data_IF_545488940417
#
_entry.id   IF_545488940417
#
_cell.length_a   1.000
_cell.length_b   1.000
_cell.length_c   1.000
_cell.angle_alpha   90.00
_cell.angle_beta   90.00
_cell.angle_gamma   90.00
#
_symmetry.space_group_name_H-M   'P 1'
#
loop_
_entity.id
_entity.type
_entity.pdbx_description
1 polymer ?
#
# COMPACT_ATOMS: atom_id res chain seq x y z
N UNK A 1 4.64 27.18 -2.59
CA UNK A 1 6.22 26.05 -2.28
C UNK A 1 6.45 24.37 -3.54
N UNK A 2 5.51 24.31 -4.06
CA UNK A 2 5.79 22.91 -5.61
C UNK A 2 6.00 24.20 -6.42
N UNK A 3 5.24 24.95 -6.79
CA UNK A 3 6.03 25.52 -7.64
C UNK A 3 7.20 26.50 -7.79
N UNK A 4 7.38 27.34 -6.74
CA UNK A 4 8.89 27.94 -6.43
C UNK A 4 9.95 26.39 -6.37
N UNK A 5 9.80 25.45 -5.62
CA UNK A 5 10.46 24.24 -5.67
C UNK A 5 11.47 24.62 -7.38
N UNK A 6 10.22 23.89 -8.22
CA UNK A 6 10.33 23.63 -9.52
C UNK A 6 10.73 25.03 -10.31
N UNK A 7 10.69 26.36 -10.26
CA UNK A 7 11.25 27.42 -10.92
C UNK A 7 12.81 27.66 -10.34
N UNK A 8 12.91 27.09 -9.09
CA UNK A 8 14.53 27.14 -8.62
C UNK A 8 15.25 26.33 -8.78
N UNK A 9 14.82 25.01 -9.39
CA UNK A 9 15.39 23.83 -9.91
C UNK A 9 15.67 24.00 -11.59
N UNK A 10 14.37 24.64 -12.30
CA UNK A 10 14.40 24.88 -13.29
C UNK A 10 15.40 25.70 -13.84
N UNK A 11 15.79 27.27 -13.42
CA UNK A 11 16.76 28.16 -13.21
C UNK A 11 17.94 27.97 -12.88
N UNK A 12 18.50 26.77 -11.72
CA UNK A 12 19.88 26.34 -11.67
C UNK A 12 20.13 25.12 -12.70
N UNK A 13 19.42 24.31 -13.40
CA UNK A 13 19.90 23.05 -13.82
C UNK A 13 19.63 23.52 -15.25
N UNK A 14 18.87 24.67 -15.54
CA UNK A 14 18.41 24.85 -16.89
C UNK A 14 17.78 23.57 -17.86
N UNK A 15 17.00 22.97 -16.91
CA UNK A 15 16.13 22.44 -17.69
C UNK A 15 14.79 22.76 -17.72
N UNK A 16 13.85 21.98 -18.57
CA UNK A 16 12.20 22.64 -18.94
C UNK A 16 11.85 21.54 -17.66
N UNK A 17 11.14 21.98 -16.54
CA UNK A 17 10.76 20.69 -15.82
C UNK A 17 9.24 21.41 -15.77
N UNK A 18 8.38 20.03 -15.94
CA UNK A 18 6.65 20.28 -15.78
C UNK A 18 6.14 20.73 -14.58
N UNK A 19 4.97 20.85 -14.56
CA UNK A 19 4.41 21.64 -12.97
C UNK A 19 4.30 20.76 -11.98
N UNK A 20 4.06 19.57 -12.82
CA UNK A 20 3.76 18.18 -11.54
C UNK A 20 5.13 17.92 -10.75
N UNK A 21 6.23 18.17 -11.55
CA UNK A 21 7.12 17.50 -11.01
C UNK A 21 7.46 16.97 -9.53
N UNK A 22 6.66 17.58 -8.35
CA UNK A 22 6.44 17.21 -7.40
C UNK A 22 6.01 15.89 -6.83
N UNK A 23 5.04 16.25 -7.52
CA UNK A 23 3.82 14.66 -7.76
C UNK A 23 4.48 13.49 -7.98
N UNK A 24 5.21 13.99 -9.19
CA UNK A 24 5.55 12.79 -9.98
C UNK A 24 6.76 12.41 -9.56
N UNK A 25 7.48 12.96 -8.44
CA UNK A 25 9.08 12.92 -7.96
C UNK A 25 8.64 13.11 -6.50
N UNK A 26 7.70 12.60 -5.25
CA UNK A 26 7.37 12.82 -4.26
C UNK A 26 8.71 12.83 -3.59
N UNK A 27 10.14 12.43 -3.17
CA UNK A 27 10.60 12.36 -2.75
C UNK A 27 11.82 12.81 -3.22
N UNK A 28 12.89 13.45 -2.09
CA UNK A 28 14.24 14.33 -3.18
C UNK A 28 15.24 13.52 -3.46
N UNK A 29 15.06 12.45 -2.83
CA UNK A 29 16.16 11.06 -4.15
C UNK A 29 15.46 11.34 -5.26
N UNK A 30 14.16 10.67 -5.28
CA UNK A 30 13.81 10.06 -6.94
C UNK A 30 13.90 11.30 -7.53
N UNK A 31 13.50 12.55 -7.21
CA UNK A 31 13.96 13.96 -7.68
C UNK A 31 14.99 13.93 -8.09
N UNK A 32 16.13 13.78 -7.10
CA UNK A 32 17.56 13.93 -7.50
C UNK A 32 17.75 12.88 -8.82
N UNK A 33 17.63 11.83 -8.98
CA UNK A 33 17.75 10.87 -9.81
C UNK A 33 17.48 11.37 -10.83
N UNK A 34 15.87 11.60 -11.29
CA UNK A 34 15.56 12.23 -12.20
C UNK A 34 15.80 13.65 -13.19
N UNK A 35 16.60 14.63 -12.06
CA UNK A 35 17.25 15.73 -12.42
C UNK A 35 19.03 15.28 -12.89
N UNK A 36 19.55 14.29 -12.61
CA UNK A 36 20.64 13.41 -12.53
C UNK A 36 20.50 13.05 -14.48
N UNK A 37 19.53 12.13 -14.38
CA UNK A 37 18.90 11.53 -15.94
C UNK A 37 19.27 12.35 -17.23
N UNK A 38 18.24 13.52 -16.51
CA UNK A 38 18.49 14.86 -17.40
C UNK A 38 19.19 15.36 -18.05
N UNK A 39 20.26 15.83 -17.07
CA UNK A 39 21.31 16.78 -16.69
C UNK A 39 22.95 15.83 -17.85
N UNK A 40 22.47 14.19 -17.05
CA UNK A 40 23.87 13.63 -18.03
C UNK A 40 23.53 13.49 -19.68
N UNK A 41 22.11 13.68 -19.76
CA UNK A 41 21.12 12.70 -21.13
C UNK A 41 21.74 11.30 -21.01
N UNK A 42 20.40 10.70 -20.33
CA UNK A 42 20.45 9.12 -20.21
C UNK A 42 20.86 8.70 -21.91
N UNK A 43 21.14 7.58 -21.90
CA UNK A 43 21.58 6.87 -23.28
C UNK A 43 20.19 5.66 -23.64
N UNK A 44 18.95 6.24 -23.12
CA UNK A 44 17.79 4.91 -23.11
C UNK A 44 16.55 6.08 -23.09
N UNK A 45 16.19 6.46 -24.23
CA UNK A 45 15.38 6.70 -24.59
C UNK A 45 13.69 5.78 -24.77
N UNK A 46 13.65 4.88 -23.09
CA UNK A 46 12.10 4.42 -22.91
C UNK A 46 11.21 5.18 -23.32
N UNK A 47 10.85 5.70 -24.35
CA UNK A 47 9.73 6.09 -24.68
C UNK A 47 8.71 5.35 -23.93
N UNK A 48 8.09 6.09 -22.79
CA UNK A 48 6.48 5.61 -22.26
C UNK A 48 5.42 5.54 -23.35
N UNK A 49 5.46 3.98 -23.77
CA UNK A 49 4.56 3.48 -24.87
C UNK A 49 3.39 4.18 -23.85
N UNK A 50 2.10 4.83 -24.53
CA UNK A 50 0.71 4.97 -23.77
C UNK A 50 -0.30 3.86 -23.79
N UNK A 51 -0.32 3.28 -22.40
CA UNK A 51 -1.15 1.94 -22.57
C UNK A 51 -2.21 1.77 -23.06
N UNK A 52 -2.73 1.14 -23.78
CA UNK A 52 -3.47 1.62 -25.10
C UNK A 52 -4.83 1.32 -24.07
N UNK A 53 -5.71 2.12 -24.00
CA UNK A 53 -7.36 2.01 -23.38
C UNK A 53 -7.66 0.23 -23.89
N UNK A 54 -7.29 -0.34 -22.93
CA UNK A 54 -8.05 -2.19 -22.92
C UNK A 54 -9.24 -1.98 -24.51
N UNK A 55 -8.52 -2.76 -25.18
CA UNK A 55 -9.33 -2.98 -26.48
C UNK A 55 -10.11 -4.42 -26.39
N UNK A 56 -11.32 -4.28 -26.06
CA UNK A 56 -12.12 -5.30 -26.18
C UNK A 56 -11.67 -6.54 -24.61
N UNK A 57 -12.98 -6.82 -24.46
CA UNK A 57 -12.96 -8.25 -23.10
C UNK A 57 -12.40 -9.81 -24.21
N UNK A 58 -10.80 -10.10 -23.96
CA UNK A 58 -10.17 -11.06 -24.58
C UNK A 58 -10.64 -11.99 -23.81
N UNK A 59 -11.10 -13.44 -24.24
CA UNK A 59 -11.47 -14.50 -23.59
C UNK A 59 -10.64 -15.04 -23.37
N UNK A 60 -9.18 -14.66 -22.90
CA UNK A 60 -7.96 -15.13 -22.55
C UNK A 60 -7.96 -15.27 -21.00
N UNK A 61 -8.05 -16.16 -20.64
CA UNK A 61 -7.87 -17.37 -18.80
C UNK A 61 -6.64 -16.21 -18.46
N UNK A 62 -7.42 -15.53 -17.17
CA UNK A 62 -6.16 -14.91 -16.03
C UNK A 62 -5.30 -15.62 -15.27
N UNK A 63 -4.13 -15.95 -15.20
CA UNK A 63 -3.29 -16.63 -14.16
C UNK A 63 -3.03 -15.50 -13.07
N UNK A 64 -3.12 -16.92 -12.06
CA UNK A 64 -2.64 -16.16 -10.48
C UNK A 64 -1.20 -16.33 -10.71
N UNK A 65 -0.66 -15.56 -10.31
CA UNK A 65 0.78 -16.13 -10.49
C UNK A 65 1.67 -15.85 -9.09
N UNK A 66 0.58 -14.97 -8.13
CA UNK A 66 1.27 -14.62 -6.89
C UNK A 66 0.34 -14.26 -5.50
N UNK A 67 0.45 -14.57 -4.69
CA UNK A 67 -1.02 -14.45 -3.59
C UNK A 67 -0.37 -14.55 -1.75
N UNK A 68 -0.37 -13.60 -1.49
CA UNK A 68 -0.16 -13.52 0.23
C UNK A 68 -1.58 -13.74 0.71
N UNK A 69 -1.28 -13.79 2.30
CA UNK A 69 -2.47 -13.80 2.79
C UNK A 69 -2.60 -13.39 4.39
N UNK A 70 -3.44 -13.14 4.99
CA UNK A 70 -2.94 -12.98 6.90
C UNK A 70 -5.02 -13.72 6.83
N UNK A 71 -5.08 -14.44 7.80
CA UNK A 71 -6.37 -15.07 8.19
C UNK A 71 -6.17 -15.81 9.99
N UNK A 72 -7.71 -15.51 10.52
CA UNK A 72 -8.09 -16.21 11.74
C UNK A 72 -6.72 -18.03 12.17
N UNK A 73 -6.32 -18.11 13.16
CA UNK A 73 -5.51 -19.50 13.22
C UNK A 73 -4.07 -19.22 13.19
N UNK A 74 -3.65 -17.98 13.23
CA UNK A 74 -2.23 -17.25 13.14
C UNK A 74 -1.42 -17.87 11.45
N UNK A 75 -2.68 -17.67 10.57
CA UNK A 75 -2.22 -18.12 9.09
C UNK A 75 -1.49 -16.42 8.82
N UNK A 76 0.10 -16.70 7.95
CA UNK A 76 0.61 -15.67 7.69
C UNK A 76 0.57 -15.62 5.78
N UNK A 77 0.64 -17.04 5.63
CA UNK A 77 0.75 -17.69 4.07
C UNK A 77 -0.19 -18.39 3.97
N UNK A 78 -0.56 -18.79 2.10
CA UNK A 78 -1.28 -19.44 1.27
C UNK A 78 -0.66 -20.96 1.81
N UNK A 79 -0.13 -21.39 2.36
CA UNK A 79 1.10 -22.81 2.82
C UNK A 79 0.01 -22.91 3.64
N UNK A 80 0.25 -22.29 4.88
CA UNK A 80 -0.55 -22.39 6.46
C UNK A 80 -1.94 -21.97 6.25
N UNK A 81 -2.28 -21.67 5.20
CA UNK A 81 -4.19 -21.52 4.76
C UNK A 81 -4.24 -22.97 4.46
N UNK A 82 -3.66 -23.92 3.62
CA UNK A 82 -3.57 -24.85 2.85
C UNK A 82 -3.69 -25.85 3.87
N UNK A 83 -2.82 -25.62 5.02
CA UNK A 83 -2.34 -26.53 6.31
C UNK A 83 -3.24 -26.40 7.31
N UNK A 84 -3.91 -25.35 7.20
CA UNK A 84 -5.09 -25.43 8.39
C UNK A 84 -6.77 -25.63 7.84
N UNK A 85 -6.66 -25.30 6.40
CA UNK A 85 -8.30 -25.84 5.83
C UNK A 85 -7.90 -27.60 5.82
N UNK A 86 -7.28 -28.29 5.02
CA UNK A 86 -6.76 -29.66 4.75
C UNK A 86 -6.59 -30.28 6.01
N UNK A 87 -6.27 -29.46 7.22
CA UNK A 87 -6.00 -30.30 8.34
C UNK A 87 -7.43 -30.17 9.27
N UNK A 88 -8.55 -29.42 9.28
CA UNK A 88 -9.66 -29.54 9.44
C UNK A 88 -9.62 -27.98 11.10
N UNK A 89 -8.70 -27.72 10.90
CA UNK A 89 -8.70 -26.85 12.13
C UNK A 89 -9.14 -25.49 12.37
N UNK A 90 -9.78 -25.20 13.37
CA UNK A 90 -10.80 -24.25 13.86
C UNK A 90 -9.64 -23.60 13.97
N UNK A 91 -10.39 -22.06 13.63
CA UNK A 91 -8.72 -20.83 13.84
C UNK A 91 -9.85 -19.81 14.95
N UNK A 92 -10.85 -20.13 15.58
CA UNK A 92 -11.97 -19.12 16.18
C UNK A 92 -11.20 -19.45 17.86
N UNK A 93 -10.98 -17.82 18.19
CA UNK A 93 -10.04 -17.79 19.77
C UNK A 93 -10.98 -16.69 20.41
N UNK A 94 -10.48 -16.57 21.72
CA UNK A 94 -11.12 -15.67 22.55
C UNK A 94 -10.97 -14.55 21.65
N UNK A 95 -11.66 -13.37 22.39
CA UNK A 95 -10.88 -11.92 21.94
C UNK A 95 -9.52 -11.12 22.25
N UNK A 96 -9.05 -11.16 21.34
CA UNK A 96 -7.26 -10.31 21.42
C UNK A 96 -7.78 -9.04 22.97
N UNK A 97 -6.27 -9.14 23.71
CA UNK A 97 -6.71 -8.08 25.05
C UNK A 97 -6.12 -7.05 24.56
N UNK A 98 -5.62 -6.86 23.80
CA UNK A 98 -4.86 -5.44 22.67
C UNK A 98 -5.82 -4.56 22.15
N UNK A 99 -6.97 -4.94 21.71
CA UNK A 99 -7.84 -3.79 21.07
C UNK A 99 -8.49 -2.91 21.90
N UNK A 100 -8.51 -3.00 22.93
CA UNK A 100 -9.79 -2.05 24.23
C UNK A 100 -10.94 -2.34 23.45
N UNK A 101 -11.39 -3.41 23.61
CA UNK A 101 -12.84 -3.81 22.69
C UNK A 101 -13.79 -3.26 23.96
N UNK A 102 -15.17 -2.80 23.37
CA UNK A 102 -16.07 -2.09 24.49
C UNK A 102 -16.86 -3.79 25.30
N UNK A 103 -17.20 -3.38 26.23
CA UNK A 103 -17.44 -4.06 27.15
C UNK A 103 -19.25 -4.63 26.69
N UNK A 104 -19.32 -4.23 25.84
CA UNK A 104 -20.86 -4.44 24.92
C UNK A 104 -20.97 -5.28 24.06
N UNK A 105 -19.64 -5.62 23.37
CA UNK A 105 -19.25 -6.60 21.91
C UNK A 105 -18.98 -7.87 22.91
N UNK A 106 -18.41 -8.08 23.29
CA UNK A 106 -18.28 -9.16 24.84
C UNK A 106 -19.52 -9.80 25.39
N UNK A 107 -20.43 -9.44 25.24
CA UNK A 107 -21.94 -9.51 25.91
C UNK A 107 -22.78 -10.14 25.00
N UNK A 108 -22.55 -10.40 23.23
CA UNK A 108 -22.86 -10.95 22.65
C UNK A 108 -22.55 -12.40 22.01
N UNK A 109 -21.20 -12.27 22.29
CA UNK A 109 -20.03 -13.83 21.89
C UNK A 109 -18.81 -13.27 22.48
N UNK A 110 -17.98 -14.54 23.23
CA UNK A 110 -16.02 -14.24 23.66
C UNK A 110 -15.36 -14.82 22.56
N UNK A 111 -15.75 -15.07 21.51
CA UNK A 111 -15.16 -15.97 20.65
C UNK A 111 -14.91 -15.41 19.32
N UNK A 112 -14.06 -15.54 18.53
CA UNK A 112 -14.12 -14.80 16.57
C UNK A 112 -13.49 -15.36 16.53
N UNK A 113 -13.09 -15.14 14.71
CA UNK A 113 -12.02 -15.33 14.14
C UNK A 113 -10.64 -14.12 13.51
N UNK A 114 -9.82 -13.99 14.49
CA UNK A 114 -9.10 -13.07 14.83
C UNK A 114 -7.91 -12.98 13.62
N UNK A 115 -7.52 -11.87 12.90
CA UNK A 115 -6.01 -11.86 12.64
C UNK A 115 -5.16 -11.10 13.78
N UNK A 116 -4.72 -12.18 14.69
CA UNK A 116 -3.56 -11.87 15.58
C UNK A 116 -2.23 -10.52 14.99
N UNK A 117 -1.85 -9.97 16.42
CA UNK A 117 -0.82 -9.00 15.70
C UNK A 117 -1.35 -7.75 14.23
N UNK A 118 -2.77 -7.88 14.21
CA UNK A 118 -2.94 -6.79 13.24
C UNK A 118 -2.58 -5.05 13.28
N UNK A 119 -2.14 -5.16 14.63
CA UNK A 119 -1.12 -3.41 15.02
C UNK A 119 0.25 -3.71 14.25
N UNK A 120 0.65 -4.95 14.04
CA UNK A 120 2.12 -4.87 13.55
C UNK A 120 2.48 -4.33 12.40
N UNK A 121 3.15 -3.55 11.97
CA UNK A 121 3.50 -3.18 10.83
C UNK A 121 4.84 -2.24 10.70
N UNK A 122 5.62 -2.83 9.59
CA UNK A 122 6.72 -2.40 9.11
C UNK A 122 6.63 -0.87 8.40
N UNK A 123 6.47 -0.13 9.11
CA UNK A 123 6.28 1.25 8.23
C UNK A 123 7.69 2.28 8.18
N UNK A 124 8.63 1.21 8.45
CA UNK A 124 10.33 1.82 7.79
C UNK A 124 10.36 1.41 6.28
N UNK A 125 10.09 0.03 5.73
CA UNK A 125 9.89 -0.83 4.33
C UNK A 125 9.62 0.22 3.52
N UNK A 126 8.16 0.80 3.65
CA UNK A 126 7.59 1.62 3.07
C UNK A 126 7.60 3.10 3.34
N UNK A 127 8.57 3.27 3.76
CA UNK A 127 8.70 5.00 4.19
C UNK A 127 7.59 5.43 4.50
N UNK A 128 6.97 5.30 5.38
CA UNK A 128 6.11 5.45 6.38
C UNK A 128 6.60 6.25 7.35
N UNK A 129 6.10 7.70 8.18
CA UNK A 129 6.89 7.78 9.71
C UNK A 129 5.97 7.12 10.72
N UNK A 130 6.15 6.83 11.96
CA UNK A 130 5.72 5.77 13.15
C UNK A 130 4.63 6.66 13.28
N UNK A 131 4.47 8.00 12.85
CA UNK A 131 3.43 8.83 13.30
C UNK A 131 1.57 8.73 12.66
N UNK A 132 2.08 8.45 11.16
CA UNK A 132 1.49 8.08 9.94
C UNK A 132 1.19 6.51 10.44
N UNK A 133 1.73 5.68 10.26
CA UNK A 133 1.40 4.45 10.42
C UNK A 133 0.54 4.05 12.01
N UNK A 134 0.52 5.23 13.06
CA UNK A 134 -0.54 5.56 14.48
C UNK A 134 -1.80 5.84 13.50
N UNK A 135 -2.00 6.27 12.87
CA UNK A 135 -3.24 7.17 12.19
C UNK A 135 -3.85 5.76 10.80
N UNK A 136 -3.38 4.84 10.93
CA UNK A 136 -3.58 4.36 9.72
C UNK A 136 -4.26 2.97 9.42
N UNK A 137 -5.31 2.68 9.28
CA UNK A 137 -6.11 1.56 9.52
C UNK A 137 -5.53 0.54 9.12
N UNK A 138 -5.29 -0.49 10.20
CA UNK A 138 -4.82 -2.14 9.85
C UNK A 138 -5.03 -2.66 8.37
N UNK A 139 -6.22 -2.14 8.02
CA UNK A 139 -6.21 -3.07 7.20
C UNK A 139 -5.39 -2.03 5.79
N UNK A 140 -5.03 -0.72 5.36
CA UNK A 140 -4.33 -0.31 4.60
C UNK A 140 -2.70 -0.85 5.27
N UNK A 141 -2.69 -1.26 6.49
CA UNK A 141 -1.13 -1.48 6.61
C UNK A 141 -0.89 -3.47 6.21
N UNK A 142 -1.80 -4.16 6.46
CA UNK A 142 -1.62 -5.36 6.35
C UNK A 142 -1.79 -5.84 4.70
N UNK A 143 -2.33 -5.07 3.72
CA UNK A 143 -2.88 -5.00 2.71
C UNK A 143 -1.60 -4.45 2.14
N UNK A 144 -0.70 -3.74 2.66
CA UNK A 144 0.42 -3.12 1.54
C UNK A 144 1.89 -4.11 1.59
N UNK A 145 1.78 -4.84 2.91
CA UNK A 145 2.75 -5.92 3.39
C UNK A 145 1.92 -7.02 2.27
N UNK A 146 0.91 -7.52 2.18
CA UNK A 146 0.65 -8.36 1.58
C UNK A 146 0.63 -7.98 -0.12
N UNK A 147 0.88 -7.14 -0.41
CA UNK A 147 0.96 -6.52 -1.98
C UNK A 147 2.50 -6.88 -1.81
N UNK A 148 3.46 -6.63 -1.13
CA UNK A 148 4.68 -6.89 -0.96
C UNK A 148 5.22 -8.48 -0.94
N UNK A 149 4.47 -9.19 -0.50
CA UNK A 149 4.46 -10.46 -0.24
C UNK A 149 3.70 -11.19 -1.79
N UNK A 150 2.82 -10.82 -2.68
CA UNK A 150 2.63 -10.96 -3.21
C UNK A 150 3.47 -11.11 -4.84
N UNK A 151 4.16 -9.73 -4.72
CA UNK A 151 4.84 -9.33 -5.29
C UNK A 151 6.22 -11.05 -5.64
N UNK A 152 6.55 -11.18 -4.17
CA UNK A 152 7.92 -11.46 -4.06
C UNK A 152 7.56 -13.21 -4.19
N UNK A 153 5.93 -13.80 -4.05
CA UNK A 153 5.55 -15.24 -4.40
C UNK A 153 5.42 -15.14 -5.41
N UNK A 154 5.43 -14.37 -6.70
CA UNK A 154 5.18 -14.37 -8.02
C UNK A 154 6.67 -14.04 -8.60
N UNK A 155 7.54 -14.10 -7.76
CA UNK A 155 9.34 -13.99 -8.05
C UNK A 155 8.90 -12.73 -8.91
N UNK A 156 8.51 -11.69 -8.78
CA UNK A 156 9.04 -10.35 -9.23
C UNK A 156 9.48 -9.33 -8.19
N UNK A 157 11.05 -8.71 -7.90
CA UNK A 157 10.74 -7.57 -7.23
C UNK A 157 10.35 -6.45 -7.13
N UNK A 158 9.75 -6.60 -5.78
CA UNK A 158 8.98 -5.28 -5.81
C UNK A 158 9.00 -4.08 -5.74
N UNK A 159 10.51 -3.62 -5.89
CA UNK A 159 11.15 -2.55 -6.68
C UNK A 159 11.25 -2.30 -8.07
N UNK A 160 11.01 -3.42 -8.92
CA UNK A 160 11.20 -3.09 -10.21
C UNK A 160 9.97 -2.85 -11.22
N UNK A 161 9.05 -2.63 -10.21
CA UNK A 161 7.24 -2.70 -11.05
C UNK A 161 7.32 -1.24 -10.77
N UNK A 162 7.82 -0.05 -10.43
CA UNK A 162 8.06 1.52 -10.60
C UNK A 162 8.11 1.23 -12.07
N UNK A 163 7.02 3.00 -12.12
CA UNK A 163 6.87 3.47 -13.49
C UNK A 163 5.50 2.16 -14.73
N UNK A 164 5.32 1.42 -13.89
CA UNK A 164 4.94 0.13 -14.73
C UNK A 164 3.34 0.74 -14.48
N UNK A 165 2.22 -0.04 -15.90
CA UNK A 165 1.15 0.05 -16.11
C UNK A 165 0.29 -0.42 -15.20
N UNK A 166 0.63 -0.81 -13.94
CA UNK A 166 -0.12 -2.38 -13.17
C UNK A 166 -1.16 -1.36 -12.70
N UNK A 167 -2.48 -2.02 -12.55
CA UNK A 167 -3.77 -1.63 -12.28
C UNK A 167 -3.58 -2.41 -10.55
N UNK A 168 -4.60 -1.91 -9.48
CA UNK A 168 -5.10 -2.40 -8.50
C UNK A 168 -6.23 -1.81 -7.87
N UNK A 169 -6.89 -3.01 -7.43
CA UNK A 169 -8.38 -3.08 -6.82
C UNK A 169 -8.33 -3.62 -5.82
N UNK A 170 -9.01 -2.72 -5.09
CA UNK A 170 -9.04 -3.68 -3.83
C UNK A 170 -10.93 -3.24 -3.07
N UNK A 171 -11.31 -4.29 -2.37
CA UNK A 171 -12.18 -4.66 -1.95
C UNK A 171 -12.02 -4.32 -0.36
N UNK A 172 -12.69 -3.27 0.42
CA UNK A 172 -12.88 -2.87 1.25
C UNK A 172 -14.26 -2.27 2.06
N UNK A 173 -14.85 -2.29 3.18
CA UNK A 173 -15.81 -1.81 4.26
C UNK A 173 -15.00 -1.42 5.18
N UNK A 174 -16.04 -0.20 5.83
CA UNK A 174 -15.65 0.39 7.07
C UNK A 174 -15.36 -0.26 8.17
N UNK A 175 -14.10 -0.21 8.54
CA UNK A 175 -13.33 -0.85 9.49
C UNK A 175 -13.54 -0.13 11.20
N UNK A 176 -13.98 1.08 10.98
CA UNK A 176 -14.38 1.97 12.12
C UNK A 176 -13.09 2.05 12.79
N UNK A 177 -11.83 2.17 12.79
CA UNK A 177 -10.91 2.24 13.27
C UNK A 177 -10.48 3.92 12.68
N UNK A 178 -9.97 4.18 14.41
CA UNK A 178 -9.92 5.75 14.46
C UNK A 178 -11.15 6.83 14.95
N UNK A 179 -11.98 6.22 15.26
CA UNK A 179 -13.81 6.42 15.45
C UNK A 179 -13.09 6.75 17.40
N UNK A 180 -13.22 7.55 18.18
CA UNK A 180 -12.90 7.95 19.31
C UNK A 180 -11.77 7.93 19.65
N UNK A 181 -10.71 7.26 18.74
CA UNK A 181 -9.12 7.57 19.52
C UNK A 181 -8.98 9.06 19.53
N UNK A 182 -8.18 9.24 20.83
CA UNK A 182 -7.24 10.61 21.45
C UNK A 182 -5.85 10.43 20.73
N UNK A 183 -5.59 10.60 19.41
CA UNK A 183 -4.45 10.69 18.51
C UNK A 183 -3.71 11.86 19.31
N UNK A 184 -2.32 11.88 19.01
CA UNK A 184 -1.21 13.39 19.30
C UNK A 184 -2.05 14.15 18.08
N UNK A 185 -1.32 15.42 18.50
CA UNK A 185 -1.99 16.15 17.81
C UNK A 185 -1.60 16.11 16.15
N UNK A 186 -0.05 15.80 16.11
CA UNK A 186 1.03 15.60 15.20
C UNK A 186 0.36 14.36 14.02
N UNK A 187 -0.61 13.57 14.85
CA UNK A 187 -0.97 12.63 13.88
C UNK A 187 -1.96 12.65 13.58
N UNK A 188 -3.32 13.44 13.82
CA UNK A 188 -4.47 13.70 13.65
C UNK A 188 -4.28 14.11 12.37
N UNK A 189 -3.36 14.84 11.81
CA UNK A 189 -3.43 15.34 10.42
C UNK A 189 -3.25 14.16 9.51
N UNK A 190 -2.88 12.79 9.55
CA UNK A 190 -3.04 11.36 9.20
C UNK A 190 -4.43 10.52 8.59
N UNK A 191 -5.20 11.06 9.77
CA UNK A 191 -6.88 10.44 10.22
C UNK A 191 -7.24 9.91 8.99
N UNK A 192 -7.62 11.10 8.01
CA UNK A 192 -8.38 11.37 6.72
C UNK A 192 -7.97 10.36 5.81
N UNK A 193 -6.35 10.50 5.42
CA UNK A 193 -5.64 9.70 4.65
C UNK A 193 -5.51 8.12 5.09
N UNK A 194 -5.01 7.73 6.48
CA UNK A 194 -5.42 6.93 7.14
C UNK A 194 -6.35 5.62 7.25
N UNK A 195 -7.82 6.21 7.06
CA UNK A 195 -9.19 5.89 7.25
C UNK A 195 -9.59 5.73 5.99
N UNK A 196 -9.50 6.49 5.29
CA UNK A 196 -10.28 6.36 3.73
C UNK A 196 -10.36 4.72 3.19
N UNK A 197 -10.89 4.09 2.59
CA UNK A 197 -11.00 2.83 1.80
C UNK A 197 -10.28 3.32 0.70
N UNK A 198 -11.11 4.45 -0.03
CA UNK A 198 -9.91 4.37 -1.60
C UNK A 198 -8.60 4.78 -1.59
N UNK A 199 -8.35 5.11 -0.49
CA UNK A 199 -6.48 5.18 -0.05
C UNK A 199 -6.01 4.13 0.04
N UNK A 200 -6.41 2.93 0.14
CA UNK A 200 -5.98 1.49 -0.07
C UNK A 200 -5.10 1.50 -1.42
N UNK A 201 -6.53 1.18 -2.23
CA UNK A 201 -5.56 1.19 -3.67
C UNK A 201 -4.73 2.13 -4.29
N UNK A 202 -4.80 3.31 -3.75
CA UNK A 202 -4.24 4.58 -3.99
C UNK A 202 -2.63 4.66 -3.25
N UNK A 203 -2.40 4.03 -1.83
CA UNK A 203 -1.14 3.87 -1.17
C UNK A 203 -0.60 2.87 -1.82
N UNK A 204 -1.39 1.64 -2.01
CA UNK A 204 -0.56 0.58 -3.00
C UNK A 204 0.42 1.20 -4.35
N UNK A 205 -0.32 1.88 -4.91
CA UNK A 205 -0.25 2.30 -6.36
C UNK A 205 1.22 3.32 -6.17
N UNK A 206 0.92 4.34 -5.27
CA UNK A 206 1.74 5.76 -4.87
C UNK A 206 3.42 4.83 -4.25
N UNK A 207 3.01 3.82 -3.10
CA UNK A 207 4.35 2.91 -2.47
C UNK A 207 5.06 2.07 -4.06
N UNK A 208 4.29 1.42 -4.21
CA UNK A 208 5.08 0.52 -5.55
C UNK A 208 5.22 1.73 -6.40
N UNK A 209 5.01 2.39 -6.78
CA UNK A 209 4.86 3.49 -8.02
C UNK A 209 3.87 3.07 -8.92
N UNK A 210 3.09 2.37 -9.11
CA UNK A 210 2.44 1.92 -10.31
C UNK A 210 1.68 2.77 -10.81
N UNK A 211 1.30 2.84 -12.17
CA UNK A 211 0.60 3.69 -13.07
C UNK A 211 -0.62 3.38 -13.52
N UNK A 212 -1.18 2.42 -13.25
CA UNK A 212 -2.41 1.85 -13.59
C UNK A 212 -3.48 2.40 -13.16
N UNK A 213 -4.21 1.73 -13.41
CA UNK A 213 -5.61 2.12 -12.23
C UNK A 213 -6.11 1.68 -10.92
N UNK A 214 -6.30 2.81 -9.63
CA UNK A 214 -6.52 2.50 -8.58
C UNK A 214 -7.18 3.00 -8.17
#
# INVERSE_FOLDING_TARGET
>A
MAVELRNLLAARSGLSLPATLVFDYPSPAVLTDHLLAELVGDLRQDSATPVPAAGGVSDEPIAIVGMACRYPGGVTSPDQLWDLVAGGVDGITPFPDDRGWPEAVSRVTDVGGFVHDADGFDAGLFGISPREALAMDPQQRLVLEAAWEAFESAGVDPRSVRGRGVGVFAGASSSGYGAGMHLPPTAEGHLMTGTANSVISGRIAYTFGLEGPA
#
